data_IF_735344470063
#
_entry.id   IF_735344470063
#
_cell.length_a   1.000
_cell.length_b   1.000
_cell.length_c   1.000
_cell.angle_alpha   90.00
_cell.angle_beta   90.00
_cell.angle_gamma   90.00
#
_symmetry.space_group_name_H-M   'P 1'
#
loop_
_entity.id
_entity.type
_entity.pdbx_description
1 polymer ?
#
# COMPACT_ATOMS: atom_id res chain seq x y z
N UNK A 1 7.89 -1.46 16.17
CA UNK A 1 6.80 -1.09 15.46
C UNK A 1 5.77 -2.02 15.89
N UNK A 2 4.71 -1.47 16.51
CA UNK A 2 3.35 -2.14 16.81
C UNK A 2 2.29 -2.80 16.35
N UNK A 3 2.65 -1.93 14.77
CA UNK A 3 1.11 -2.50 14.03
C UNK A 3 1.38 -2.34 12.37
N UNK A 4 0.58 -2.94 11.72
CA UNK A 4 1.29 -2.72 10.09
C UNK A 4 1.20 -2.02 9.56
N UNK A 5 1.81 -1.82 8.78
CA UNK A 5 2.29 0.05 8.30
C UNK A 5 2.53 -0.21 6.78
N UNK A 6 2.09 0.98 6.21
CA UNK A 6 2.54 1.26 4.83
C UNK A 6 2.34 3.17 4.33
N UNK A 7 3.11 3.15 3.85
CA UNK A 7 2.68 4.82 3.59
C UNK A 7 3.78 5.02 2.04
N UNK A 8 3.42 6.25 1.45
CA UNK A 8 4.20 6.54 -0.13
C UNK A 8 5.54 6.83 -0.19
N UNK A 9 6.31 6.67 0.72
CA UNK A 9 7.39 6.33 0.71
C UNK A 9 8.03 5.57 -0.36
N UNK A 10 9.49 6.02 -0.74
CA UNK A 10 10.66 4.78 -1.48
C UNK A 10 10.50 3.63 -0.53
N UNK A 11 10.75 3.33 0.26
CA UNK A 11 10.24 2.16 0.82
C UNK A 11 8.96 1.29 0.35
N UNK A 12 7.97 2.02 0.25
CA UNK A 12 6.97 1.16 -0.01
C UNK A 12 5.82 1.07 -1.01
N UNK A 13 6.62 2.08 -1.83
CA UNK A 13 6.06 2.33 -3.55
C UNK A 13 7.51 2.64 -4.56
N UNK A 14 7.32 1.39 -4.90
CA UNK A 14 8.77 1.76 -6.13
C UNK A 14 9.07 3.11 -7.05
N UNK A 15 7.58 3.29 -7.22
CA UNK A 15 7.65 4.70 -8.00
C UNK A 15 5.91 5.14 -7.81
N UNK A 16 6.31 6.29 -6.73
CA UNK A 16 5.38 7.23 -6.34
C UNK A 16 4.01 8.09 -7.35
N UNK A 17 4.82 8.20 -8.64
CA UNK A 17 4.70 9.25 -9.62
C UNK A 17 4.83 8.31 -11.15
N UNK A 18 4.23 7.10 -10.91
CA UNK A 18 4.00 6.29 -12.33
C UNK A 18 3.80 6.78 -13.75
N UNK A 19 4.22 6.48 -14.63
CA UNK A 19 3.40 6.75 -16.20
C UNK A 19 2.23 5.62 -16.29
N UNK A 20 1.45 6.11 -16.82
CA UNK A 20 -0.05 4.80 -17.14
C UNK A 20 0.64 3.75 -18.14
N UNK A 21 0.29 2.50 -17.71
CA UNK A 21 1.10 1.30 -17.36
C UNK A 21 2.09 0.55 -17.29
N UNK A 22 2.53 1.72 -16.26
CA UNK A 22 3.83 1.33 -15.69
C UNK A 22 3.22 0.38 -14.63
N UNK A 23 4.54 -0.58 -14.36
CA UNK A 23 4.06 -1.54 -12.98
C UNK A 23 4.73 -0.80 -11.96
N UNK A 24 4.18 -0.73 -10.66
CA UNK A 24 4.27 0.09 -9.14
C UNK A 24 4.85 -1.44 -8.26
N UNK A 25 5.47 -1.49 -7.80
CA UNK A 25 6.04 -2.61 -6.56
C UNK A 25 5.26 -1.85 -4.96
N UNK A 26 3.95 -2.10 -4.33
CA UNK A 26 3.99 -2.35 -3.33
C UNK A 26 4.48 -2.78 -2.71
N UNK A 27 4.73 -2.31 -0.85
CA UNK A 27 4.84 -3.28 -0.25
C UNK A 27 4.59 -2.88 1.09
N UNK A 28 4.44 -3.98 2.14
CA UNK A 28 3.53 -3.24 3.29
C UNK A 28 4.37 -4.06 4.51
N UNK A 29 4.75 -3.69 5.80
CA UNK A 29 5.94 -4.04 6.70
C UNK A 29 4.63 -4.06 7.93
N UNK A 30 4.71 -5.52 8.69
CA UNK A 30 3.96 -5.94 9.29
C UNK A 30 4.96 -6.66 10.77
N UNK A 31 4.33 -6.36 11.64
CA UNK A 31 5.42 -6.78 12.97
C UNK A 31 5.04 -8.64 12.90
N UNK A 32 6.52 -9.23 13.59
CA UNK A 32 6.85 -10.51 13.26
C UNK A 32 5.78 -11.17 14.62
N UNK A 33 5.04 -10.89 15.53
CA UNK A 33 4.34 -11.20 16.28
C UNK A 33 2.57 -11.52 16.00
N UNK A 34 2.94 -10.12 14.71
CA UNK A 34 1.29 -10.36 13.84
C UNK A 34 0.71 -11.87 13.26
N UNK A 35 -0.41 -12.64 13.53
CA UNK A 35 -0.40 -13.68 13.11
C UNK A 35 -0.93 -13.98 11.75
N UNK A 36 -1.20 -12.69 10.71
CA UNK A 36 -1.28 -12.88 9.15
C UNK A 36 -0.92 -13.37 8.63
N UNK A 37 -1.66 -14.21 7.77
CA UNK A 37 -1.34 -15.85 6.87
C UNK A 37 -1.52 -15.14 5.80
N UNK A 38 -2.36 -14.31 5.45
CA UNK A 38 -2.41 -14.14 3.77
C UNK A 38 -2.75 -12.12 3.74
N UNK A 39 -2.08 -11.84 3.07
CA UNK A 39 -2.01 -10.38 2.69
C UNK A 39 -2.69 -9.82 1.04
N UNK A 40 -3.43 -8.85 1.10
CA UNK A 40 -3.99 -8.68 -0.15
C UNK A 40 -3.86 -7.65 -0.21
N UNK A 41 -3.96 -6.73 -1.88
CA UNK A 41 -4.20 -5.24 -2.46
C UNK A 41 -5.74 -5.48 -2.87
N UNK A 42 -6.73 -4.49 -2.37
CA UNK A 42 -7.59 -3.66 -3.01
C UNK A 42 -7.22 -2.80 -3.67
N UNK A 43 -7.56 -2.76 -4.91
CA UNK A 43 -7.14 -1.81 -5.58
C UNK A 43 -8.17 -1.09 -6.45
N UNK A 44 -8.46 0.15 -7.30
CA UNK A 44 -9.99 0.40 -8.03
C UNK A 44 -8.87 0.67 -9.44
N UNK A 45 -9.21 -0.24 -10.32
CA UNK A 45 -8.71 0.12 -11.78
C UNK A 45 -10.08 -0.29 -12.29
N UNK A 46 -9.97 1.62 -13.31
CA UNK A 46 -11.09 1.42 -14.49
C UNK A 46 -12.34 1.52 -13.29
N UNK A 47 -12.72 2.14 -12.44
CA UNK A 47 -13.62 2.34 -11.34
C UNK A 47 -13.79 1.40 -10.53
N UNK A 48 -13.75 -0.16 -10.73
CA UNK A 48 -13.99 -1.70 -10.40
C UNK A 48 -12.76 -1.38 -9.14
N UNK A 49 -13.33 -2.44 -8.11
CA UNK A 49 -12.41 -3.23 -7.33
C UNK A 49 -11.66 -4.17 -7.52
N UNK A 50 -10.32 -4.55 -8.24
CA UNK A 50 -9.73 -5.25 -8.17
C UNK A 50 -8.94 -5.97 -6.89
N UNK A 51 -8.70 -7.37 -6.59
CA UNK A 51 -7.28 -7.70 -5.52
C UNK A 51 -6.82 -8.61 -6.21
N UNK A 52 -5.52 -8.11 -5.32
CA UNK A 52 -3.91 -8.76 -5.67
C UNK A 52 -3.42 -9.87 -4.53
N UNK A 53 -3.01 -10.61 -4.36
CA UNK A 53 -2.47 -11.37 -3.38
C UNK A 53 -0.70 -10.91 -3.19
N UNK A 54 -0.55 -10.39 -2.01
CA UNK A 54 1.22 -10.37 -1.37
C UNK A 54 1.88 -11.32 -1.52
N UNK A 55 2.99 -11.71 -2.01
CA UNK A 55 4.40 -12.41 -1.73
C UNK A 55 5.24 -11.53 -0.28
N UNK A 56 5.82 -12.97 0.33
CA UNK A 56 6.87 -12.43 1.31
C UNK A 56 7.76 -12.01 1.11
N UNK A 57 8.73 -10.63 1.24
CA UNK A 57 9.80 -11.01 0.40
C UNK A 57 10.73 -10.70 1.56
N UNK A 58 10.67 -10.22 2.67
CA UNK A 58 11.75 -10.52 3.19
C UNK A 58 11.55 -10.56 4.94
N UNK A 59 12.31 -10.71 5.77
CA UNK A 59 11.91 -11.01 7.56
C UNK A 59 12.97 -11.25 7.99
N UNK A 60 12.44 -10.07 9.43
CA UNK A 60 14.07 -10.05 10.42
C UNK A 60 13.23 -10.60 11.62
N UNK A 61 14.26 -9.84 12.40
CA UNK A 61 13.48 -10.49 14.08
C UNK A 61 12.82 -10.06 14.91
N UNK A 62 11.86 -8.84 13.78
CA UNK A 62 11.42 -8.09 14.57
C UNK A 62 9.92 -7.99 13.24
N UNK A 63 10.17 -7.97 12.37
CA UNK A 63 9.43 -8.21 11.16
C UNK A 63 9.14 -8.70 9.93
N UNK A 64 8.10 -8.63 9.18
CA UNK A 64 7.98 -9.46 7.84
C UNK A 64 7.15 -8.95 6.85
N UNK A 65 7.59 -8.90 5.82
CA UNK A 65 8.04 -7.81 4.76
C UNK A 65 7.16 -8.56 3.20
N UNK A 66 5.54 -8.11 3.07
CA UNK A 66 5.01 -8.54 1.71
C UNK A 66 5.08 -7.44 0.89
N UNK A 67 4.67 -8.25 -0.23
CA UNK A 67 4.88 -6.94 -1.79
C UNK A 67 4.04 -7.53 -2.70
N UNK A 68 3.60 -6.74 -3.67
CA UNK A 68 2.99 -7.29 -4.91
C UNK A 68 2.97 -6.69 -6.11
N UNK A 69 3.41 -6.44 -7.09
CA UNK A 69 3.83 -5.64 -8.68
C UNK A 69 2.35 -5.77 -9.13
N UNK A 70 1.45 -4.21 -9.15
CA UNK A 70 0.46 -3.56 -10.00
C UNK A 70 0.58 -3.14 -10.94
N UNK A 71 -0.44 -2.89 -12.21
CA UNK A 71 -0.55 -2.13 -13.10
C UNK A 71 -0.94 -1.28 -12.77
N UNK A 72 -0.60 0.24 -13.27
CA UNK A 72 -1.06 1.59 -12.71
C UNK A 72 -2.13 1.67 -14.12
N UNK A 73 -3.12 1.55 -13.97
CA UNK A 73 -4.65 1.80 -15.97
C UNK A 73 -4.97 2.52 -15.10
N UNK A 74 -4.98 3.57 -14.46
CA UNK A 74 -5.85 4.68 -13.73
C UNK A 74 -4.90 5.90 -13.53
N UNK A 75 -5.29 7.32 -13.84
CA UNK A 75 -4.60 8.12 -13.27
C UNK A 75 -4.79 8.56 -11.81
N UNK A 76 -5.88 7.83 -11.76
CA UNK A 76 -5.29 8.52 -9.49
C UNK A 76 -6.05 6.98 -9.04
N UNK A 77 -5.21 5.76 -8.34
CA UNK A 77 -5.61 4.80 -8.29
C UNK A 77 -5.68 4.74 -6.46
N UNK A 78 -6.73 4.46 -6.19
CA UNK A 78 -6.86 4.06 -4.60
C UNK A 78 -7.20 2.89 -4.21
N UNK A 79 -6.46 2.33 -2.91
CA UNK A 79 -5.86 1.12 -2.96
C UNK A 79 -5.59 1.15 -1.28
N UNK A 80 -5.47 -0.24 -1.06
CA UNK A 80 -5.75 -0.42 0.72
C UNK A 80 -5.50 -2.14 0.95
N UNK A 81 -4.92 -2.41 2.03
CA UNK A 81 -4.53 -3.76 2.21
C UNK A 81 -5.71 -4.80 3.00
N UNK A 82 -5.82 -5.82 2.76
CA UNK A 82 -6.13 -6.89 3.39
C UNK A 82 -5.62 -7.61 4.07
N UNK A 83 -5.49 -7.56 5.18
CA UNK A 83 -5.07 -8.70 6.45
C UNK A 83 -5.55 -9.61 7.02
N UNK A 84 -5.20 -10.87 7.05
CA UNK A 84 -6.16 -11.82 6.82
C UNK A 84 -5.45 -13.15 7.87
N UNK A 85 -6.66 -13.35 8.91
CA UNK A 85 -5.29 -14.07 10.34
C UNK A 85 -6.59 -15.56 10.29
N UNK A 86 -7.08 -16.53 9.64
CA UNK A 86 -7.70 -17.35 9.43
C UNK A 86 -8.94 -17.03 8.76
N UNK A 87 -10.30 -16.74 9.61
CA UNK A 87 -11.22 -16.04 9.35
C UNK A 87 -11.71 -14.69 9.76
N UNK A 88 -10.43 -14.28 10.81
CA UNK A 88 -10.67 -12.22 10.87
C UNK A 88 -10.01 -12.20 10.22
N UNK A 89 -10.22 -10.85 9.76
CA UNK A 89 -9.61 -9.82 8.65
C UNK A 89 -9.49 -8.21 9.43
N UNK A 90 -8.33 -7.51 8.61
CA UNK A 90 -8.10 -6.08 9.49
C UNK A 90 -7.91 -5.48 7.42
N UNK A 91 -8.53 -4.32 7.49
CA UNK A 91 -8.01 -3.30 6.64
C UNK A 91 -7.10 -2.66 7.42
N UNK A 92 -6.16 -1.91 6.13
CA UNK A 92 -5.23 -1.50 6.90
C UNK A 92 -5.09 -0.08 4.93
N UNK A 93 -4.99 0.83 5.61
CA UNK A 93 -5.01 2.33 5.16
C UNK A 93 -4.42 3.32 5.81
N UNK A 94 -4.89 4.31 5.23
CA UNK A 94 -3.85 5.97 5.09
C UNK A 94 -3.85 6.24 6.88
N UNK A 95 -5.42 5.88 7.44
CA UNK A 95 -5.91 6.31 8.57
C UNK A 95 -5.63 5.11 9.48
N UNK A 96 -5.03 3.69 9.17
CA UNK A 96 -4.32 2.99 10.33
C UNK A 96 -5.37 1.76 9.92
N UNK A 97 -5.48 1.08 11.11
CA UNK A 97 -5.73 -0.58 11.35
C UNK A 97 -7.07 -0.95 11.48
N UNK A 98 -8.03 -1.33 10.76
CA UNK A 98 -9.29 -1.48 11.19
C UNK A 98 -9.82 -3.10 11.28
N UNK A 99 -11.00 -3.45 12.26
CA UNK A 99 -11.02 -4.85 12.41
C UNK A 99 -12.44 -4.94 11.64
N UNK A 100 -12.97 -3.99 10.82
CA UNK A 100 -14.38 -4.15 9.77
C UNK A 100 -14.31 -3.23 8.79
N UNK A 101 -14.81 -3.28 7.95
CA UNK A 101 -15.11 -3.06 6.70
C UNK A 101 -14.88 -1.31 6.63
N UNK A 102 -14.19 -0.37 5.75
CA UNK A 102 -14.10 0.70 5.78
C UNK A 102 -14.14 1.57 4.33
N UNK A 103 -14.86 2.82 4.63
CA UNK A 103 -15.20 3.91 3.27
C UNK A 103 -13.94 4.20 2.57
N UNK A 104 -13.74 3.89 1.06
CA UNK A 104 -12.28 4.41 0.71
C UNK A 104 -11.76 5.93 0.48
N UNK A 105 -12.58 7.30 1.23
CA UNK A 105 -12.45 8.24 1.95
C UNK A 105 -10.69 8.35 2.42
N UNK A 106 -10.04 6.92 3.29
CA UNK A 106 -8.93 7.03 3.55
C UNK A 106 -7.72 6.00 3.05
N UNK A 107 -8.42 5.89 1.86
CA UNK A 107 -7.50 4.69 0.67
C UNK A 107 -5.76 5.86 0.59
N UNK A 108 -5.13 4.73 0.60
CA UNK A 108 -3.82 5.10 0.29
C UNK A 108 -4.19 5.75 -1.78
N UNK A 109 -3.51 6.25 -1.97
CA UNK A 109 -3.87 6.57 -3.89
C UNK A 109 -2.11 6.95 -4.28
N UNK A 110 -2.54 6.34 -5.07
CA UNK A 110 -0.76 6.46 -6.08
C UNK A 110 -1.51 7.79 -7.50
N UNK A 111 -0.66 8.30 -7.63
CA UNK A 111 -1.36 9.33 -9.01
C UNK A 111 -0.42 9.37 -10.29
N UNK A 112 -1.03 9.14 -11.12
CA UNK A 112 0.36 8.72 -12.52
C UNK A 112 0.24 9.88 -13.22
N UNK A 113 1.07 10.85 -12.48
CA UNK A 113 1.11 12.50 -12.95
C UNK A 113 2.73 12.39 -12.83
N UNK A 114 3.35 13.68 -13.89
CA UNK A 114 3.86 14.08 -13.41
C UNK A 114 4.52 14.63 -12.01
N UNK A 115 5.44 13.99 -10.95
CA UNK A 115 6.24 13.93 -9.95
C UNK A 115 6.21 15.40 -9.78
N UNK A 116 5.90 16.03 -8.23
CA UNK A 116 6.68 17.47 -7.52
C UNK A 116 8.38 17.67 -7.93
N UNK A 117 8.65 18.69 -8.37
CA UNK A 117 9.59 19.10 -8.94
C UNK A 117 10.91 18.59 -7.29
N UNK A 118 11.76 18.10 -7.92
CA UNK A 118 12.57 17.60 -7.00
C UNK A 118 13.07 18.44 -5.73
N UNK A 119 13.17 20.02 -5.86
CA UNK A 119 13.77 21.41 -5.22
C UNK A 119 12.78 21.17 -3.87
N UNK A 120 11.27 21.09 -4.24
CA UNK A 120 10.29 20.65 -3.04
C UNK A 120 10.51 20.20 -1.99
N UNK A 121 11.16 18.67 -2.47
CA UNK A 121 11.29 18.29 -0.81
C UNK A 121 12.54 18.49 -0.61
N UNK A 122 13.40 19.55 -0.68
CA UNK A 122 14.35 19.68 -0.04
C UNK A 122 14.34 21.13 0.71
N UNK A 123 13.14 21.98 0.07
CA UNK A 123 12.90 23.54 0.96
C UNK A 123 12.20 23.11 2.21
N UNK A 124 12.22 24.16 2.79
CA UNK A 124 11.60 24.77 4.11
C UNK A 124 11.07 26.27 3.69
N UNK A 125 10.22 26.35 4.33
CA UNK A 125 9.10 27.92 3.80
C UNK A 125 9.16 28.39 5.28
N UNK A 126 9.32 29.37 5.23
CA UNK A 126 9.34 30.41 6.88
C UNK A 126 7.57 31.30 6.68
#
# INVERSE_FOLDING_TARGET
MTFPHHDGSELYVSNRAPQFGEKVTLKVRIPRKDKVEKVFVRILQDGEPVTYPLKKSKRTKVEQWWQVKVEIVSPSTNYRFLLRDGRNFRWLNAAGVFPRDVVDHFDFKIVARTDAPDWLRKAVFY
#
